data_IF_878880036913
#
_entry.id   IF_878880036913
#
_cell.length_a   1.000
_cell.length_b   1.000
_cell.length_c   1.000
_cell.angle_alpha   90.00
_cell.angle_beta   90.00
_cell.angle_gamma   90.00
#
_symmetry.space_group_name_H-M   'P 1'
#
loop_
_entity.id
_entity.type
_entity.pdbx_description
1 polymer ?
#
# COMPACT_ATOMS: atom_id res chain seq x y z
N UNK A 1 -1.40 -24.47 -30.77
CA UNK A 1 -2.52 -24.98 -30.87
C UNK A 1 -2.67 -26.99 -30.50
N UNK A 2 -2.95 -27.05 -29.51
CA UNK A 2 -3.14 -28.82 -28.63
C UNK A 2 -4.09 -28.89 -28.75
N UNK A 3 -5.57 -28.79 -29.02
CA UNK A 3 -6.82 -29.19 -28.85
C UNK A 3 -7.19 -29.57 -30.50
N UNK A 4 -6.81 -29.50 -31.23
CA UNK A 4 -7.49 -30.20 -32.44
C UNK A 4 -7.14 -31.68 -32.58
N UNK A 5 -6.25 -32.41 -32.06
CA UNK A 5 -6.04 -34.17 -32.07
C UNK A 5 -7.01 -34.47 -31.24
N UNK A 6 -8.04 -35.67 -32.18
CA UNK A 6 -9.13 -36.30 -31.48
C UNK A 6 -8.70 -37.15 -30.41
N UNK A 7 -7.62 -37.32 -30.19
CA UNK A 7 -6.66 -38.30 -28.95
C UNK A 7 -7.06 -37.49 -27.94
N UNK A 8 -6.81 -35.92 -27.70
CA UNK A 8 -6.71 -35.17 -26.68
C UNK A 8 -8.30 -34.73 -26.29
N UNK A 9 -9.48 -35.35 -26.96
CA UNK A 9 -10.31 -34.79 -26.48
C UNK A 9 -11.13 -35.70 -25.47
N UNK A 10 -10.34 -36.81 -25.33
CA UNK A 10 -11.22 -37.62 -24.12
C UNK A 10 -10.20 -36.67 -22.57
N UNK A 11 -9.37 -36.51 -22.76
CA UNK A 11 -8.92 -35.96 -21.74
C UNK A 11 -9.28 -34.49 -21.37
N UNK A 12 -9.45 -33.87 -22.42
CA UNK A 12 -10.32 -32.45 -22.11
C UNK A 12 -11.75 -32.90 -21.80
N UNK A 13 -12.50 -33.84 -22.08
CA UNK A 13 -13.70 -33.62 -21.65
C UNK A 13 -13.61 -34.21 -20.23
N UNK A 14 -12.74 -35.04 -19.64
CA UNK A 14 -12.48 -35.57 -18.33
C UNK A 14 -11.97 -34.57 -17.21
N UNK A 15 -11.72 -33.89 -17.73
CA UNK A 15 -11.34 -31.70 -17.23
C UNK A 15 -12.51 -31.15 -16.77
N UNK A 16 -13.31 -31.02 -17.68
CA UNK A 16 -14.80 -30.55 -18.04
C UNK A 16 -16.19 -30.92 -17.57
N UNK A 17 -15.87 -32.38 -17.06
CA UNK A 17 -16.64 -32.92 -16.24
C UNK A 17 -16.61 -33.69 -15.00
N UNK A 18 -15.58 -33.57 -14.42
CA UNK A 18 -15.56 -33.41 -13.36
C UNK A 18 -16.26 -32.26 -12.23
N UNK A 19 -16.50 -32.88 -10.78
CA UNK A 19 -17.29 -32.45 -9.98
C UNK A 19 -16.39 -30.66 -9.76
N UNK A 20 -14.96 -30.25 -10.25
CA UNK A 20 -14.05 -29.12 -10.34
C UNK A 20 -14.65 -28.26 -11.88
N UNK A 21 -15.73 -28.49 -12.20
CA UNK A 21 -16.05 -27.86 -13.69
C UNK A 21 -16.34 -26.69 -13.12
N UNK A 22 -15.70 -26.31 -14.96
CA UNK A 22 -15.43 -24.93 -15.04
C UNK A 22 -16.69 -23.64 -14.59
N UNK A 23 -17.57 -24.23 -14.77
CA UNK A 23 -18.71 -22.70 -14.18
C UNK A 23 -18.89 -22.64 -12.45
N UNK A 24 -18.20 -23.14 -11.95
CA UNK A 24 -17.71 -23.48 -10.58
C UNK A 24 -16.94 -22.07 -10.41
N UNK A 25 -15.57 -22.69 -11.15
CA UNK A 25 -14.25 -21.14 -11.20
C UNK A 25 -14.66 -20.51 -11.84
N UNK A 26 -16.00 -19.99 -12.83
CA UNK A 26 -16.77 -18.84 -13.15
C UNK A 26 -17.53 -18.14 -12.08
N UNK A 27 -18.02 -18.93 -11.54
CA UNK A 27 -18.93 -17.78 -10.14
C UNK A 27 -18.12 -17.01 -9.01
N UNK A 28 -16.07 -18.27 -9.10
CA UNK A 28 -15.75 -17.67 -7.89
C UNK A 28 -14.64 -16.51 -8.75
N UNK A 29 -15.01 -16.33 -9.95
CA UNK A 29 -14.24 -15.89 -11.05
C UNK A 29 -14.88 -13.46 -10.15
N UNK A 30 -16.34 -13.40 -10.43
CA UNK A 30 -16.17 -12.23 -9.80
C UNK A 30 -16.39 -11.83 -8.47
N UNK A 31 -16.13 -12.15 -7.43
CA UNK A 31 -15.86 -11.82 -6.08
C UNK A 31 -14.20 -11.81 -6.51
N UNK A 32 -13.41 -12.37 -7.40
CA UNK A 32 -11.94 -12.46 -7.07
C UNK A 32 -11.40 -11.17 -8.13
N UNK A 33 -12.28 -10.45 -9.13
CA UNK A 33 -12.26 -9.52 -9.73
C UNK A 33 -12.28 -8.20 -8.92
N UNK A 34 -13.05 -8.06 -8.05
CA UNK A 34 -13.99 -7.39 -7.26
C UNK A 34 -12.71 -7.21 -5.94
N UNK A 35 -11.78 -8.50 -5.82
CA UNK A 35 -10.77 -8.14 -4.46
C UNK A 35 -9.40 -7.91 -5.21
N UNK A 36 -9.49 -8.24 -6.53
CA UNK A 36 -8.01 -7.67 -7.48
C UNK A 36 -8.44 -6.33 -7.73
N UNK A 37 -9.17 -5.64 -7.49
CA UNK A 37 -9.72 -4.31 -7.94
C UNK A 37 -9.30 -3.70 -6.66
N UNK A 38 -9.79 -3.81 -5.49
CA UNK A 38 -9.68 -3.43 -4.13
C UNK A 38 -8.06 -3.63 -4.12
N UNK A 39 -7.62 -4.50 -3.99
CA UNK A 39 -5.49 -5.09 -4.12
C UNK A 39 -4.81 -4.25 -4.72
N UNK A 40 -5.18 -3.79 -5.96
CA UNK A 40 -4.90 -2.46 -6.99
C UNK A 40 -4.72 -1.25 -6.37
N UNK A 41 -5.65 -1.24 -5.64
CA UNK A 41 -6.26 0.34 -5.03
C UNK A 41 -5.60 0.68 -3.87
N UNK A 42 -5.32 -0.86 -2.97
CA UNK A 42 -4.56 -0.90 -1.81
C UNK A 42 -2.80 -0.43 -1.91
N UNK A 43 -2.86 -1.08 -2.92
CA UNK A 43 -1.24 -1.64 -3.74
C UNK A 43 -0.73 0.13 -4.11
N UNK A 44 -1.92 0.49 -4.97
CA UNK A 44 -1.41 1.87 -5.14
C UNK A 44 -1.27 3.10 -4.17
N UNK A 45 -2.47 3.09 -2.95
CA UNK A 45 -2.03 3.70 -2.02
C UNK A 45 -1.15 3.56 -1.26
N UNK A 46 -0.35 2.34 -1.01
CA UNK A 46 0.69 1.82 -0.32
C UNK A 46 2.18 2.81 -1.19
N UNK A 47 2.16 2.66 -2.40
CA UNK A 47 3.21 2.94 -3.03
C UNK A 47 3.36 4.35 -2.76
N UNK A 48 1.99 5.39 -2.79
CA UNK A 48 1.69 6.58 -2.77
C UNK A 48 2.53 7.40 -1.20
N UNK A 49 2.23 6.19 -0.33
CA UNK A 49 2.52 6.90 0.76
C UNK A 49 3.95 6.44 1.16
N UNK A 50 5.12 6.18 0.54
CA UNK A 50 6.16 5.61 -0.25
C UNK A 50 7.03 4.99 1.89
N UNK A 51 6.19 3.93 2.15
CA UNK A 51 6.55 3.53 3.22
C UNK A 51 7.33 2.00 3.24
N UNK A 52 7.89 2.04 1.85
CA UNK A 52 8.74 0.97 1.84
C UNK A 52 9.60 0.12 2.36
N UNK A 53 9.60 0.60 3.76
CA UNK A 53 10.44 -0.04 4.71
C UNK A 53 9.67 -1.36 5.29
N UNK A 54 8.23 -0.57 5.93
CA UNK A 54 7.31 -1.31 6.60
C UNK A 54 6.72 -2.45 5.68
N UNK A 55 6.64 -2.02 4.12
CA UNK A 55 6.09 -2.74 3.02
C UNK A 55 6.58 -3.96 2.92
N UNK A 56 8.00 -3.86 2.40
CA UNK A 56 9.23 -5.41 2.28
C UNK A 56 8.95 -5.80 3.40
N UNK A 57 8.91 -6.17 4.79
CA UNK A 57 8.70 -6.75 5.88
C UNK A 57 7.61 -7.19 5.90
N UNK A 58 6.50 -6.71 5.89
CA UNK A 58 5.13 -6.93 5.56
C UNK A 58 5.27 -8.05 4.55
N UNK A 59 4.99 -8.00 3.95
CA UNK A 59 5.45 -8.72 2.12
C UNK A 59 6.30 -10.13 2.66
N UNK A 60 7.17 -9.90 3.32
CA UNK A 60 8.05 -11.02 3.46
C UNK A 60 7.46 -11.85 4.66
N UNK A 61 6.92 -11.36 5.60
CA UNK A 61 6.16 -11.94 6.55
C UNK A 61 4.92 -12.53 6.27
N UNK A 62 4.17 -11.79 5.44
CA UNK A 62 2.92 -12.61 4.79
C UNK A 62 3.10 -13.59 4.19
N UNK A 63 4.43 -14.04 3.09
CA UNK A 63 5.11 -14.89 2.54
C UNK A 63 5.09 -16.28 3.34
N UNK A 64 5.62 -15.82 4.12
CA UNK A 64 6.77 -16.99 5.35
C UNK A 64 5.61 -17.36 5.94
N UNK A 65 4.06 -16.75 6.70
CA UNK A 65 3.67 -16.81 7.81
C UNK A 65 2.18 -17.11 7.09
N UNK A 66 1.62 -17.04 6.16
CA UNK A 66 0.58 -17.52 5.44
C UNK A 66 0.84 -17.81 4.22
N UNK A 67 1.38 -16.97 2.92
CA UNK A 67 0.98 -18.16 1.94
C UNK A 67 1.85 -19.62 2.30
N UNK A 68 3.18 -19.31 2.65
CA UNK A 68 3.33 -21.22 2.54
C UNK A 68 2.71 -21.94 3.14
N UNK A 69 2.40 -21.76 4.73
CA UNK A 69 1.10 -22.44 5.21
C UNK A 69 0.06 -22.69 4.43
N UNK A 70 -0.85 -21.73 3.82
CA UNK A 70 -1.78 -22.21 3.08
C UNK A 70 -1.83 -22.35 1.42
N UNK A 71 -0.83 -23.00 1.18
CA UNK A 71 0.03 -23.90 0.10
C UNK A 71 0.00 -24.96 0.39
N UNK A 72 0.87 -25.09 1.33
CA UNK A 72 0.81 -26.97 1.96
C UNK A 72 -0.50 -27.52 2.39
N UNK A 73 -0.88 -26.42 3.01
CA UNK A 73 -2.41 -27.25 3.95
C UNK A 73 -3.65 -27.26 2.57
N UNK A 74 -3.56 -26.48 1.31
CA UNK A 74 -4.33 -26.61 0.12
C UNK A 74 -3.34 -28.03 -0.76
N UNK A 75 -2.11 -28.19 -0.84
CA UNK A 75 -1.50 -29.30 -1.33
C UNK A 75 -1.63 -30.74 -1.00
N UNK A 76 -2.17 -30.71 0.63
CA UNK A 76 -1.70 -31.89 1.42
C UNK A 76 -3.37 -32.05 2.11
N UNK A 77 -4.23 -31.45 2.05
CA UNK A 77 -5.49 -31.43 2.53
C UNK A 77 -6.82 -31.17 1.36
N UNK A 78 -6.66 -30.46 0.79
CA UNK A 78 -8.21 -30.53 -0.29
C UNK A 78 -7.45 -30.61 -1.55
N UNK A 79 -6.57 -30.75 -2.06
CA UNK A 79 -5.80 -31.28 -3.52
C UNK A 79 -6.90 -30.78 -4.51
N UNK A 80 -7.25 -30.23 -4.18
CA UNK A 80 -8.26 -29.01 -5.30
C UNK A 80 -8.03 -27.69 -6.30
N UNK A 81 -8.22 -27.55 -7.57
CA UNK A 81 -7.61 -26.05 -7.76
C UNK A 81 -8.55 -24.72 -7.07
N UNK A 82 -9.06 -25.03 -6.74
CA UNK A 82 -10.08 -23.78 -5.91
C UNK A 82 -9.56 -23.70 -4.76
N UNK A 83 -8.73 -24.37 -3.86
CA UNK A 83 -7.87 -23.87 -2.62
C UNK A 83 -6.65 -23.22 -2.93
N UNK A 84 -5.81 -23.87 -4.46
CA UNK A 84 -4.60 -23.23 -4.74
C UNK A 84 -4.68 -21.98 -4.71
N UNK A 85 -6.37 -21.58 -5.62
CA UNK A 85 -7.00 -20.13 -6.41
C UNK A 85 -6.96 -19.17 -5.04
N UNK A 86 -7.61 -20.07 -4.03
CA UNK A 86 -8.07 -19.02 -2.86
C UNK A 86 -6.32 -18.65 -1.64
N UNK A 87 -5.60 -19.53 -1.60
CA UNK A 87 -4.23 -19.72 -1.29
C UNK A 87 -3.65 -19.35 -1.27
N UNK A 88 -3.48 -18.59 -3.25
CA UNK A 88 -3.20 -17.19 -3.72
C UNK A 88 -3.43 -16.14 -2.99
N UNK A 89 -4.86 -15.74 -2.96
CA UNK A 89 -5.22 -14.68 -2.14
C UNK A 89 -4.99 -14.38 -1.36
N UNK A 90 -5.08 -15.34 -0.10
CA UNK A 90 -4.50 -15.18 1.08
C UNK A 90 -3.35 -13.97 1.93
N UNK A 91 -2.29 -14.06 0.95
CA UNK A 91 -1.50 -13.02 1.39
C UNK A 91 -1.79 -11.20 1.07
N UNK A 92 -2.68 -11.65 -0.38
CA UNK A 92 -3.12 -10.32 -0.48
C UNK A 92 -3.60 -9.52 0.53
N UNK A 93 -4.80 -10.23 1.18
CA UNK A 93 -5.71 -9.78 2.50
C UNK A 93 -5.20 -9.42 3.50
N UNK A 94 -4.00 -10.20 3.93
CA UNK A 94 -3.37 -9.97 4.89
C UNK A 94 -2.61 -8.67 4.89
N UNK A 95 -2.39 -8.45 3.33
CA UNK A 95 -1.33 -6.91 3.85
C UNK A 95 -2.37 -5.88 3.67
N UNK A 96 -3.47 -6.09 3.04
CA UNK A 96 -4.35 -5.59 2.87
C UNK A 96 -4.76 -5.03 4.41
N UNK A 97 -4.94 -6.06 4.82
CA UNK A 97 -5.39 -5.89 7.07
C UNK A 97 -4.16 -4.96 7.64
N UNK A 98 -3.39 -5.42 7.58
CA UNK A 98 -2.02 -4.45 8.14
C UNK A 98 -1.92 -3.50 7.98
N UNK A 99 -1.94 -2.65 6.74
CA UNK A 99 -1.90 -1.62 6.34
C UNK A 99 -3.01 -0.76 6.53
N UNK A 100 -4.48 -1.56 6.46
CA UNK A 100 -5.42 -0.56 6.91
C UNK A 100 -5.66 0.04 8.40
N UNK A 101 -5.03 -1.57 9.00
CA UNK A 101 -5.08 -1.14 11.16
C UNK A 101 -3.76 0.21 11.15
N UNK A 102 -2.60 -0.21 10.80
CA UNK A 102 -1.54 1.21 10.50
C UNK A 102 -2.34 2.86 9.72
N UNK A 103 -2.98 2.88 8.86
CA UNK A 103 -3.35 3.75 8.77
C UNK A 103 -4.82 4.15 9.35
N UNK A 104 -5.55 3.49 9.85
CA UNK A 104 -6.27 3.72 11.19
C UNK A 104 -5.45 3.70 12.45
N UNK A 105 -4.33 3.26 12.74
CA UNK A 105 -3.74 4.38 13.36
C UNK A 105 -3.20 5.69 13.42
N UNK A 106 -2.72 6.28 12.36
CA UNK A 106 -2.39 7.49 11.46
C UNK A 106 -3.68 8.09 11.92
N UNK A 107 -4.67 7.54 10.86
CA UNK A 107 -5.98 8.40 11.13
C UNK A 107 -6.69 9.11 12.77
N UNK A 108 -6.57 7.97 13.92
CA UNK A 108 -7.13 8.29 14.89
C UNK A 108 -5.94 9.43 15.62
N UNK A 109 -4.35 9.22 15.37
CA UNK A 109 -3.42 10.30 15.81
C UNK A 109 -3.73 11.69 14.90
N UNK A 110 -4.11 11.94 13.69
CA UNK A 110 -4.76 13.38 13.20
C UNK A 110 -6.08 13.45 13.89
N UNK A 111 -6.74 12.65 14.02
CA UNK A 111 -8.13 13.00 14.93
C UNK A 111 -7.70 13.84 16.32
N UNK A 112 -6.68 13.39 17.06
CA UNK A 112 -6.66 13.79 18.06
C UNK A 112 -5.48 14.92 18.28
N UNK A 113 -4.98 15.40 17.08
CA UNK A 113 -3.79 16.29 17.11
C UNK A 113 -2.80 15.94 17.48
N UNK A 114 -2.84 14.88 17.84
CA UNK A 114 -1.43 13.95 18.29
C UNK A 114 0.19 14.20 17.55
N UNK A 115 1.13 14.48 17.65
CA UNK A 115 2.48 14.68 16.96
C UNK A 115 2.29 12.99 16.12
N UNK A 116 2.45 12.87 15.04
CA UNK A 116 2.31 11.57 14.04
C UNK A 116 3.90 11.46 13.08
N UNK A 117 3.98 10.48 12.56
CA UNK A 117 5.85 10.29 12.36
C UNK A 117 5.68 11.96 11.09
N UNK A 118 4.52 11.81 10.61
CA UNK A 118 4.87 13.48 9.81
C UNK A 118 5.10 14.99 10.42
N UNK A 119 5.25 15.19 11.82
CA UNK A 119 5.42 15.97 12.98
C UNK A 119 6.93 16.44 12.48
N UNK A 120 7.78 15.05 12.43
CA UNK A 120 9.18 15.59 12.17
C UNK A 120 9.66 16.21 10.93
N UNK A 121 8.95 16.24 10.32
CA UNK A 121 9.03 16.49 8.97
C UNK A 121 8.94 18.30 8.33
N UNK A 122 7.82 18.20 9.47
CA UNK A 122 6.78 19.85 9.65
C UNK A 122 7.69 20.89 10.78
N UNK A 123 8.59 20.08 11.41
CA UNK A 123 9.52 20.72 12.20
C UNK A 123 10.89 20.99 11.80
N UNK A 124 10.97 20.17 10.52
CA UNK A 124 12.72 20.20 9.83
C UNK A 124 11.84 21.65 9.13
N UNK A 125 11.00 21.43 8.24
CA UNK A 125 10.75 22.47 7.62
C UNK A 125 10.47 23.61 7.97
N UNK A 126 9.86 23.92 9.37
CA UNK A 126 9.56 25.25 9.79
C UNK A 126 11.03 25.80 10.24
N UNK A 127 12.11 25.01 11.14
CA UNK A 127 13.35 25.44 11.15
C UNK A 127 14.45 25.79 9.89
N UNK A 128 14.30 25.39 9.03
CA UNK A 128 14.40 26.04 7.84
C UNK A 128 14.17 27.24 7.50
N UNK A 129 13.09 27.40 7.31
CA UNK A 129 12.19 28.78 6.77
C UNK A 129 12.60 29.48 8.08
N UNK A 130 12.65 29.67 8.95
CA UNK A 130 13.37 30.23 10.50
C UNK A 130 14.86 30.91 9.90
N UNK A 131 15.47 30.12 9.75
CA UNK A 131 16.92 30.63 8.90
C UNK A 131 17.06 31.08 7.75
N UNK A 132 16.15 30.86 7.08
CA UNK A 132 16.45 31.93 5.68
C UNK A 132 15.29 33.28 5.82
N UNK A 133 14.17 33.45 6.90
CA UNK A 133 13.87 34.89 7.29
C UNK A 133 14.46 35.90 7.91
N UNK A 134 15.23 35.33 8.53
CA UNK A 134 16.20 35.64 9.33
C UNK A 134 16.98 36.67 9.07
N UNK A 135 17.42 36.73 7.86
CA UNK A 135 18.58 37.32 6.76
C UNK A 135 17.80 38.34 6.06
N UNK A 136 16.71 38.61 5.97
CA UNK A 136 16.31 39.39 5.20
C UNK A 136 16.12 40.51 6.28
N UNK A 137 15.39 40.48 7.70
CA UNK A 137 15.48 41.81 8.39
C UNK A 137 16.45 42.25 9.07
N UNK A 138 17.67 41.97 8.89
CA UNK A 138 19.04 42.82 9.31
C UNK A 138 19.53 43.60 8.12
N UNK A 139 19.03 43.55 6.53
CA UNK A 139 19.04 44.27 5.71
C UNK A 139 17.88 45.74 5.44
N UNK A 140 17.31 45.64 6.47
CA UNK A 140 16.31 46.98 6.29
C UNK A 140 15.91 47.31 7.74
N UNK A 141 16.92 47.46 8.76
CA UNK A 141 16.96 48.13 10.32
C UNK A 141 18.58 49.22 10.36
N UNK A 142 19.18 48.92 9.11
CA UNK A 142 20.57 49.19 8.64
C UNK A 142 20.20 51.00 8.03
N UNK A 143 19.07 51.27 7.02
CA UNK A 143 18.43 52.38 6.31
C UNK A 143 17.52 53.40 7.18
N UNK A 144 17.35 52.89 7.77
CA UNK A 144 16.26 53.96 8.61
C UNK A 144 16.92 54.96 9.88
N UNK A 145 18.41 54.48 10.45
CA UNK A 145 19.34 55.14 10.88
C UNK A 145 19.71 56.96 10.25
N UNK A 146 19.59 57.03 8.93
CA UNK A 146 20.62 57.91 8.28
C UNK A 146 19.65 59.21 7.75
N UNK A 147 18.42 58.80 8.35
CA UNK A 147 17.79 59.93 7.72
C UNK A 147 17.16 60.77 8.86
N UNK A 148 17.13 60.91 9.95
CA UNK A 148 16.89 61.22 11.55
C UNK A 148 17.90 62.40 12.14
N UNK A 149 19.02 62.18 11.02
CA UNK A 149 19.90 63.10 11.49
C UNK A 149 20.05 64.83 10.42
N UNK A 150 19.11 65.06 9.65
CA UNK A 150 19.51 66.12 8.80
C UNK A 150 18.31 67.46 8.75
N UNK A 151 18.00 67.60 10.53
CA UNK A 151 16.27 67.93 9.95
C UNK A 151 16.58 69.34 12.03
N UNK A 152 17.13 69.72 12.20
CA UNK A 152 17.71 70.65 13.49
C UNK A 152 19.05 71.59 13.02
N UNK A 153 18.48 72.30 12.15
CA UNK A 153 19.31 73.73 12.25
C UNK A 153 18.32 74.67 11.40
N UNK A 154 18.05 76.00 12.23
CA UNK A 154 17.24 76.94 11.37
C UNK A 154 16.09 77.63 12.19
#
# INVERSE_FOLDING_TARGET
>A
VFASTPGCAETYAAIFSGDDSLPRVFEAFGPTVGLNMFFLLFRAGLAACHDFSFMWRAAVGSFVLVYVPAILVARFVFETAISFYVAMYLPHFVMGALFAHRMWGHLKKLAHDEPGPWTQHMRRSSSVRMSFGGEADLAGGASRGLLDGMGEEG
#
